data_IF_803757488810
#
_entry.id   IF_803757488810
#
_cell.length_a   1.000
_cell.length_b   1.000
_cell.length_c   1.000
_cell.angle_alpha   90.00
_cell.angle_beta   90.00
_cell.angle_gamma   90.00
#
_symmetry.space_group_name_H-M   'P 1'
#
loop_
_entity.id
_entity.type
_entity.pdbx_description
1 polymer ?
#
# COMPACT_ATOMS: atom_id res chain seq x y z
N UNK A 1 -8.77 33.76 6.88
CA UNK A 1 -8.68 32.58 6.94
C UNK A 1 -7.88 31.79 5.57
N UNK A 2 -7.00 30.81 6.30
CA UNK A 2 -5.91 29.81 5.47
C UNK A 2 -7.20 28.86 4.56
N UNK A 3 -7.28 28.90 3.54
CA UNK A 3 -7.87 28.11 2.77
C UNK A 3 -7.80 26.70 2.93
N UNK A 4 -8.72 25.66 3.62
CA UNK A 4 -7.92 24.47 3.79
C UNK A 4 -7.29 23.78 2.76
N UNK A 5 -7.20 24.15 1.75
CA UNK A 5 -5.49 23.49 0.47
C UNK A 5 -4.58 23.74 0.71
N UNK A 6 -4.67 25.03 1.99
CA UNK A 6 -2.67 25.31 2.01
C UNK A 6 -2.16 24.21 3.22
N UNK A 7 -3.03 23.22 3.87
CA UNK A 7 -2.27 22.44 4.70
C UNK A 7 -2.83 21.07 4.64
N UNK A 8 -3.70 20.81 3.21
CA UNK A 8 -3.96 19.66 2.55
C UNK A 8 -5.20 18.93 3.57
N UNK A 9 -5.57 19.35 4.78
CA UNK A 9 -6.85 18.49 5.95
C UNK A 9 -7.51 19.33 6.48
N UNK A 10 -8.41 19.34 6.88
CA UNK A 10 -9.72 20.18 7.54
C UNK A 10 -9.45 20.28 9.10
N UNK A 11 -8.70 21.51 9.74
CA UNK A 11 -8.33 21.98 10.79
C UNK A 11 -9.54 22.66 11.49
N UNK A 12 -10.93 21.70 11.87
CA UNK A 12 -12.09 22.53 12.64
C UNK A 12 -12.46 22.14 13.67
N UNK A 13 -12.51 23.14 14.88
CA UNK A 13 -13.10 22.63 16.25
C UNK A 13 -14.45 21.67 15.86
N UNK A 14 -14.39 20.32 16.99
CA UNK A 14 -15.53 19.71 17.17
C UNK A 14 -16.44 20.22 17.88
N UNK A 15 -17.82 20.28 17.49
CA UNK A 15 -18.55 21.01 18.36
C UNK A 15 -18.59 20.29 19.16
N UNK A 16 -18.68 20.62 20.57
CA UNK A 16 -18.89 20.11 21.91
C UNK A 16 -20.31 19.12 22.05
N UNK A 17 -20.05 17.96 22.28
CA UNK A 17 -21.25 16.70 22.35
C UNK A 17 -21.99 15.91 21.07
N UNK A 18 -20.85 16.60 20.09
CA UNK A 18 -21.17 15.79 19.17
C UNK A 18 -20.74 14.28 18.61
N UNK A 19 -21.72 13.42 18.66
CA UNK A 19 -21.44 12.32 18.18
C UNK A 19 -21.20 12.29 16.78
N UNK A 20 -19.27 12.00 16.85
CA UNK A 20 -18.38 11.81 15.53
C UNK A 20 -19.24 11.01 14.59
N UNK A 21 -19.65 9.65 15.16
CA UNK A 21 -19.46 8.22 14.94
C UNK A 21 -20.89 8.25 14.11
N UNK A 22 -22.33 8.99 14.81
CA UNK A 22 -23.46 9.11 14.38
C UNK A 22 -23.76 9.95 13.18
N UNK A 23 -22.76 11.21 13.32
CA UNK A 23 -22.90 12.14 12.30
C UNK A 23 -21.62 11.93 11.11
N UNK A 24 -20.90 11.17 11.04
CA UNK A 24 -20.19 10.72 9.78
C UNK A 24 -21.25 9.66 9.08
N UNK A 25 -22.16 8.69 9.81
CA UNK A 25 -23.02 7.77 9.26
C UNK A 25 -24.40 8.66 8.75
N UNK A 26 -23.95 9.45 8.98
CA UNK A 26 -26.01 10.39 8.74
C UNK A 26 -25.40 11.29 7.47
N UNK A 27 -23.68 11.95 7.26
CA UNK A 27 -23.60 12.39 6.14
C UNK A 27 -22.95 11.23 5.09
N UNK A 28 -22.56 10.20 5.42
CA UNK A 28 -22.23 8.96 4.13
C UNK A 28 -23.24 8.65 3.70
N UNK A 29 -24.79 8.88 4.11
CA UNK A 29 -25.90 8.52 3.69
C UNK A 29 -26.80 9.83 2.89
N UNK A 30 -26.92 10.72 3.80
CA UNK A 30 -27.17 12.06 3.10
C UNK A 30 -26.25 12.17 1.29
N UNK A 31 -24.97 11.95 1.35
CA UNK A 31 -24.51 12.45 0.74
C UNK A 31 -24.26 11.25 -0.79
N UNK A 32 -24.26 10.34 -0.54
CA UNK A 32 -24.75 8.85 -1.32
C UNK A 32 -22.46 8.40 -1.21
N UNK A 33 -22.39 8.65 0.08
CA UNK A 33 -20.74 8.45 -0.11
C UNK A 33 -20.47 6.89 0.62
N UNK A 34 -19.42 6.28 0.33
CA UNK A 34 -19.04 5.11 0.97
C UNK A 34 -17.25 5.24 1.60
N UNK A 35 -16.78 5.23 2.68
CA UNK A 35 -15.53 5.04 3.26
C UNK A 35 -14.76 4.03 3.01
N UNK A 36 -13.59 3.86 2.66
CA UNK A 36 -12.73 2.77 2.03
C UNK A 36 -11.58 2.81 3.03
N UNK A 37 -11.58 2.11 4.25
CA UNK A 37 -10.02 2.37 5.28
C UNK A 37 -9.26 1.18 4.99
N UNK A 38 -7.95 1.22 4.45
CA UNK A 38 -7.00 0.71 4.64
C UNK A 38 -6.55 -0.30 6.04
N UNK A 39 -6.12 -1.09 5.69
CA UNK A 39 -5.70 -1.76 7.39
C UNK A 39 -4.73 -1.05 7.88
N UNK A 40 -3.98 -0.21 7.69
CA UNK A 40 -3.09 0.59 8.49
C UNK A 40 -3.77 1.80 9.24
N UNK A 41 -4.85 2.03 9.12
CA UNK A 41 -5.85 2.45 9.55
C UNK A 41 -5.99 2.76 11.63
N UNK A 42 -6.39 3.26 12.30
CA UNK A 42 -6.98 3.26 13.95
C UNK A 42 -8.02 2.76 13.67
N UNK A 43 -8.28 1.77 14.75
CA UNK A 43 -9.38 0.78 14.87
C UNK A 43 -10.95 2.09 14.90
N UNK A 44 -10.64 2.91 15.14
CA UNK A 44 -12.10 3.95 15.10
C UNK A 44 -12.33 4.48 13.80
N UNK A 45 -11.09 4.58 12.77
CA UNK A 45 -11.45 4.53 11.64
C UNK A 45 -12.17 3.46 10.62
N UNK A 46 -11.39 2.09 11.11
CA UNK A 46 -11.67 1.09 10.40
C UNK A 46 -12.91 0.57 10.93
N UNK A 47 -13.46 1.18 12.22
CA UNK A 47 -15.15 0.89 12.72
C UNK A 47 -16.18 1.47 12.18
N UNK A 48 -15.94 2.81 11.39
CA UNK A 48 -16.87 3.54 10.44
C UNK A 48 -16.50 3.22 9.34
N UNK A 49 -15.98 2.52 8.44
CA UNK A 49 -15.42 2.28 7.18
C UNK A 49 -16.54 1.13 6.69
N UNK A 50 -17.49 1.19 5.39
CA UNK A 50 -18.31 0.56 4.63
C UNK A 50 -17.20 -1.07 4.44
N UNK A 51 -15.68 -0.53 3.73
CA UNK A 51 -14.81 -1.44 3.78
C UNK A 51 -13.73 -1.29 4.29
N UNK A 52 -13.13 -2.52 4.70
CA UNK A 52 -11.45 -2.31 5.49
C UNK A 52 -10.50 -3.74 4.37
N UNK A 53 -9.38 -3.07 3.81
CA UNK A 53 -8.75 -3.92 2.86
C UNK A 53 -7.59 -3.78 2.78
N UNK A 54 -6.51 -4.35 2.01
CA UNK A 54 -5.40 -3.53 1.40
C UNK A 54 -5.42 -2.98 0.30
N UNK A 55 -4.41 -2.47 -0.43
CA UNK A 55 -4.40 -1.55 -1.39
C UNK A 55 -5.25 -2.50 -2.82
N UNK A 56 -5.08 -3.49 -3.13
CA UNK A 56 -6.15 -4.48 -4.31
C UNK A 56 -7.49 -4.22 -4.20
N UNK A 57 -7.85 -4.70 -2.71
CA UNK A 57 -8.64 -5.27 -2.49
C UNK A 57 -9.90 -3.68 -2.33
N UNK A 58 -9.17 -2.80 -2.09
CA UNK A 58 -10.09 -1.15 -1.77
C UNK A 58 -9.82 -0.51 -3.09
N UNK A 59 -8.70 -0.78 -3.76
CA UNK A 59 -9.27 -0.19 -5.62
C UNK A 59 -10.49 -1.05 -6.50
N UNK A 60 -10.22 -2.27 -5.72
CA UNK A 60 -11.45 -3.17 -6.61
C UNK A 60 -12.50 -2.85 -6.16
N UNK A 61 -12.98 -2.33 -4.78
CA UNK A 61 -14.24 -1.90 -4.19
C UNK A 61 -14.36 -0.50 -4.48
N UNK A 62 -13.51 0.19 -4.60
CA UNK A 62 -14.15 1.64 -5.33
C UNK A 62 -14.52 0.88 -6.95
N UNK A 63 -13.59 0.16 -7.99
CA UNK A 63 -14.66 0.20 -9.11
C UNK A 63 -15.68 -0.29 -8.84
N UNK A 64 -16.29 -1.31 -8.04
CA UNK A 64 -17.72 -1.68 -7.68
C UNK A 64 -18.56 -0.81 -7.27
N UNK A 65 -18.47 0.21 -6.46
CA UNK A 65 -19.39 1.25 -6.14
C UNK A 65 -20.44 2.18 -6.50
N UNK A 66 -21.60 1.83 -6.47
CA UNK A 66 -22.43 2.66 -6.78
C UNK A 66 -22.26 4.48 -6.42
N UNK A 67 -22.10 4.48 -4.91
CA UNK A 67 -21.65 5.87 -4.52
C UNK A 67 -21.06 6.82 -5.15
N UNK A 68 -21.63 7.97 -4.93
CA UNK A 68 -21.06 9.15 -5.83
C UNK A 68 -19.85 9.50 -5.31
N UNK A 69 -19.38 9.68 -3.96
CA UNK A 69 -18.70 9.97 -3.00
C UNK A 69 -17.65 8.74 -2.81
N UNK A 70 -15.95 8.22 -2.83
CA UNK A 70 -15.63 7.51 -2.05
C UNK A 70 -14.64 8.68 -1.41
N UNK A 71 -14.98 8.35 0.29
CA UNK A 71 -14.03 8.60 1.44
C UNK A 71 -12.41 7.79 1.76
N UNK A 72 -11.73 7.84 1.26
CA UNK A 72 -9.99 7.17 1.03
C UNK A 72 -9.53 7.57 2.29
N UNK A 73 -10.13 6.73 2.98
CA UNK A 73 -9.09 6.77 4.50
C UNK A 73 -7.82 5.90 4.07
N UNK A 74 -6.81 6.34 4.19
CA UNK A 74 -5.57 5.85 3.25
C UNK A 74 -4.17 6.87 3.10
N UNK A 75 -2.95 6.46 2.70
CA UNK A 75 -1.91 7.57 1.84
C UNK A 75 -2.61 8.28 0.90
N UNK A 76 -2.56 9.29 0.11
CA UNK A 76 -2.32 10.18 -0.76
C UNK A 76 -2.43 9.58 -2.17
N UNK A 77 -1.57 8.19 -3.00
CA UNK A 77 -1.47 7.57 -3.55
C UNK A 77 -2.70 6.51 -4.11
N UNK A 78 -3.46 6.76 -2.90
CA UNK A 78 -4.71 5.27 -3.03
C UNK A 78 -5.84 6.29 -3.69
N UNK A 79 -5.83 7.09 -2.94
CA UNK A 79 -7.02 8.48 -3.35
C UNK A 79 -6.37 8.61 -4.89
N UNK A 80 -5.62 8.59 -4.76
CA UNK A 80 -4.94 8.95 -6.72
C UNK A 80 -5.36 7.84 -7.22
N UNK A 81 -5.23 6.55 -7.23
CA UNK A 81 -5.83 5.18 -7.60
C UNK A 81 -7.34 4.96 -7.52
N UNK A 82 -8.14 5.35 -6.93
CA UNK A 82 -9.11 5.44 -6.77
C UNK A 82 -9.82 6.44 -7.90
N UNK A 83 -9.53 7.35 -7.97
CA UNK A 83 -9.78 8.71 -9.07
C UNK A 83 -9.21 8.10 -10.46
N UNK A 84 -8.25 7.65 -10.28
CA UNK A 84 -8.06 6.97 -11.70
C UNK A 84 -8.77 5.69 -12.37
N UNK A 85 -9.44 4.99 -11.58
CA UNK A 85 -10.34 3.75 -11.67
C UNK A 85 -11.34 4.50 -11.71
N UNK A 86 -12.11 5.65 -10.97
CA UNK A 86 -13.60 6.69 -10.87
C UNK A 86 -13.23 7.68 -11.62
N UNK A 87 -12.80 8.09 -12.25
CA UNK A 87 -12.90 9.50 -13.06
C UNK A 87 -14.13 10.23 -12.70
N UNK A 88 -15.27 9.64 -12.83
CA UNK A 88 -16.62 10.33 -12.54
C UNK A 88 -17.05 10.86 -11.00
N UNK A 89 -16.56 9.77 -10.15
CA UNK A 89 -16.92 9.99 -8.69
C UNK A 89 -15.98 11.08 -8.20
N UNK A 90 -16.48 11.59 -7.26
CA UNK A 90 -15.88 12.48 -6.18
C UNK A 90 -14.80 11.62 -4.86
N UNK A 91 -13.60 11.64 -5.40
CA UNK A 91 -12.54 10.78 -3.81
C UNK A 91 -11.81 11.92 -3.21
N UNK A 92 -12.01 11.43 -1.51
CA UNK A 92 -11.91 12.26 -0.98
C UNK A 92 -10.52 11.93 0.37
N UNK A 93 -9.61 12.50 -0.05
CA UNK A 93 -8.60 12.05 1.05
C UNK A 93 -8.81 13.17 2.28
N UNK A 94 -8.63 12.51 3.40
CA UNK A 94 -8.84 13.36 4.67
C UNK A 94 -7.89 14.27 5.00
N UNK A 95 -6.95 13.66 5.03
CA UNK A 95 -5.43 14.09 4.80
C UNK A 95 -4.54 14.30 3.53
N UNK A 96 -4.35 15.15 2.64
CA UNK A 96 -3.66 15.15 1.91
C UNK A 96 -2.17 15.12 2.27
N UNK A 97 -1.46 15.49 3.32
CA UNK A 97 -0.33 15.07 3.16
C UNK A 97 -0.10 13.51 4.01
N UNK A 98 -1.11 12.75 3.96
CA UNK A 98 -0.99 11.33 4.32
C UNK A 98 -0.18 10.83 3.02
N UNK A 99 1.43 10.71 2.97
CA UNK A 99 2.14 10.49 2.24
C UNK A 99 2.71 8.79 2.41
N UNK A 100 3.44 8.57 1.39
CA UNK A 100 4.32 7.81 1.67
C UNK A 100 5.74 7.20 0.58
N UNK A 101 6.36 7.05 1.75
CA UNK A 101 7.78 7.29 1.44
C UNK A 101 8.24 6.70 0.48
N UNK A 102 8.01 4.91 0.01
CA UNK A 102 7.82 4.58 -1.05
C UNK A 102 7.25 5.09 -2.26
N UNK A 103 6.41 5.92 -2.30
CA UNK A 103 5.82 6.58 -3.61
C UNK A 103 7.08 7.87 -3.87
N UNK A 104 7.49 8.31 -2.28
CA UNK A 104 8.47 9.96 -2.83
C UNK A 104 9.40 9.32 -3.63
N UNK A 105 9.74 8.21 -3.37
CA UNK A 105 11.30 7.52 -3.45
C UNK A 105 10.92 7.37 -5.29
N UNK A 106 10.30 7.80 -5.49
CA UNK A 106 10.39 7.38 -7.44
C UNK A 106 9.47 8.94 -7.82
N UNK A 107 10.12 10.06 -7.65
CA UNK A 107 9.48 10.83 -8.37
C UNK A 107 9.04 10.62 -9.94
N UNK A 108 8.09 11.46 -10.79
CA UNK A 108 7.42 10.66 -12.34
C UNK A 108 8.45 11.36 -13.09
N UNK A 109 9.18 12.39 -12.88
CA UNK A 109 9.94 12.78 -14.09
C UNK A 109 11.53 11.78 -14.14
N UNK A 110 11.83 11.45 -13.14
CA UNK A 110 12.85 10.64 -12.93
C UNK A 110 12.62 9.28 -12.94
N UNK A 111 11.60 9.00 -13.19
CA UNK A 111 11.37 7.52 -13.35
C UNK A 111 10.24 7.44 -14.67
N UNK A 112 10.37 8.70 -15.41
CA UNK A 112 9.90 8.84 -16.93
C UNK A 112 11.07 9.07 -17.65
N UNK A 113 12.46 8.96 -17.44
CA UNK A 113 13.64 9.33 -17.74
C UNK A 113 14.35 7.90 -17.86
N UNK A 114 13.85 7.64 -16.38
CA UNK A 114 14.59 5.92 -16.52
C UNK A 114 13.22 5.22 -17.93
N UNK A 115 12.47 5.13 -17.78
CA UNK A 115 11.71 4.63 -18.69
C UNK A 115 12.36 4.46 -20.31
N UNK A 116 12.69 6.11 -20.42
CA UNK A 116 13.54 6.44 -22.21
C UNK A 116 14.46 5.66 -22.20
N UNK A 117 15.40 5.37 -20.79
CA UNK A 117 16.70 4.66 -21.23
C UNK A 117 16.48 3.45 -21.16
N UNK A 118 15.25 2.53 -21.51
CA UNK A 118 15.11 1.42 -21.32
C UNK A 118 14.00 1.08 -22.31
N UNK A 119 14.50 1.35 -23.89
CA UNK A 119 13.27 1.19 -24.85
C UNK A 119 12.70 0.23 -25.01
N UNK A 120 11.59 -0.52 -25.34
CA UNK A 120 11.05 -1.74 -25.79
C UNK A 120 11.02 -2.56 -24.05
N UNK A 121 11.08 -2.09 -22.98
CA UNK A 121 11.09 -2.91 -21.70
C UNK A 121 8.90 -2.42 -21.77
N UNK A 122 8.12 -3.54 -20.89
CA UNK A 122 7.15 -3.21 -20.19
C UNK A 122 7.54 -2.32 -18.82
N UNK A 123 6.22 -1.76 -18.69
CA UNK A 123 6.81 -0.76 -17.42
C UNK A 123 5.24 -1.44 -16.47
N UNK A 124 5.94 -2.07 -15.07
CA UNK A 124 5.30 -2.47 -14.50
C UNK A 124 5.45 -2.00 -13.11
N UNK A 125 4.43 -0.87 -12.66
CA UNK A 125 5.02 -0.04 -11.04
C UNK A 125 3.66 -0.86 -10.08
N UNK A 126 4.44 -0.79 -9.18
CA UNK A 126 3.94 -0.93 -7.82
C UNK A 126 2.61 0.13 -7.56
N UNK A 127 1.69 -0.22 -6.89
CA UNK A 127 0.32 0.72 -6.67
C UNK A 127 0.93 2.01 -5.70
N UNK A 128 2.31 1.75 -4.69
CA UNK A 128 2.68 2.43 -4.39
C UNK A 128 3.36 3.87 -4.77
N UNK A 129 2.78 4.41 -5.88
CA UNK A 129 3.10 5.31 -6.36
C UNK A 129 2.20 6.61 -6.96
N UNK A 130 2.88 7.78 -7.20
CA UNK A 130 1.82 8.96 -7.92
C UNK A 130 1.53 8.50 -8.95
N UNK A 131 -0.29 9.37 -9.09
CA UNK A 131 -0.84 8.95 -10.28
C UNK A 131 -0.03 9.50 -12.07
N UNK A 132 0.84 9.89 -11.49
CA UNK A 132 1.86 10.82 -12.71
C UNK A 132 2.66 9.92 -13.18
N UNK A 133 3.31 8.81 -12.24
CA UNK A 133 4.13 7.37 -12.44
C UNK A 133 3.52 6.50 -13.08
N UNK A 134 2.08 6.66 -12.45
CA UNK A 134 1.09 5.61 -13.39
C UNK A 134 0.63 5.91 -14.51
N UNK A 135 0.97 7.12 -15.38
CA UNK A 135 0.98 7.73 -16.73
C UNK A 135 1.58 7.01 -18.02
N UNK A 136 3.15 6.88 -16.91
CA UNK A 136 4.18 6.27 -18.01
C UNK A 136 4.39 4.61 -17.29
N UNK A 137 3.01 3.94 -17.13
CA UNK A 137 3.32 2.47 -16.64
C UNK A 137 2.00 1.61 -17.36
N UNK A 138 3.16 0.79 -18.08
CA UNK A 138 1.85 -0.10 -19.10
C UNK A 138 0.66 -0.88 -17.78
N UNK A 139 1.35 -1.45 -16.56
CA UNK A 139 0.63 -2.38 -15.78
C UNK A 139 0.67 -2.09 -14.39
N UNK A 140 -0.14 -1.74 -13.35
CA UNK A 140 -0.10 -1.28 -11.86
C UNK A 140 -0.32 -2.70 -11.52
N UNK A 141 0.88 -2.72 -10.35
CA UNK A 141 0.50 -4.51 -9.79
C UNK A 141 0.73 -3.92 -7.89
N UNK A 142 -0.32 -4.90 -6.95
CA UNK A 142 0.30 -4.85 -5.60
C UNK A 142 1.35 -5.89 -5.16
N UNK A 143 1.84 -6.01 -4.44
CA UNK A 143 2.06 -7.52 -3.31
C UNK A 143 1.71 -8.28 -3.99
N UNK A 144 -0.03 -8.72 -3.51
CA UNK A 144 -0.48 -9.59 -4.10
C UNK A 144 -0.96 -9.93 -5.26
N UNK A 145 -0.68 -9.39 -6.24
CA UNK A 145 -0.96 -10.08 -7.56
C UNK A 145 0.57 -10.13 -8.90
N UNK A 146 1.94 -8.89 -7.75
CA UNK A 146 2.99 -8.70 -8.94
C UNK A 146 3.82 -10.30 -9.79
N UNK A 147 3.37 -10.95 -8.59
CA UNK A 147 4.45 -12.11 -9.45
C UNK A 147 3.58 -12.84 -10.47
N UNK A 148 2.25 -12.99 -10.54
CA UNK A 148 1.10 -13.65 -11.28
C UNK A 148 1.08 -12.93 -12.52
N UNK A 149 1.27 -11.77 -12.49
CA UNK A 149 1.34 -10.31 -13.67
C UNK A 149 2.65 -10.62 -14.28
N UNK A 150 3.83 -10.43 -13.54
CA UNK A 150 4.96 -10.92 -14.13
C UNK A 150 4.83 -12.26 -14.51
N UNK A 151 4.39 -13.27 -14.03
CA UNK A 151 4.73 -14.74 -15.12
C UNK A 151 3.64 -14.91 -16.16
N UNK A 152 3.09 -13.78 -16.50
CA UNK A 152 1.97 -13.75 -17.53
C UNK A 152 2.47 -13.40 -18.60
N UNK A 153 3.50 -12.48 -18.69
CA UNK A 153 4.74 -12.24 -19.84
C UNK A 153 5.04 -13.06 -20.54
N UNK A 154 5.67 -13.53 -21.64
CA UNK A 154 6.43 -14.31 -22.08
C UNK A 154 7.97 -13.77 -21.47
N UNK A 155 8.70 -15.33 -21.42
CA UNK A 155 10.05 -15.51 -20.46
C UNK A 155 11.15 -14.29 -21.45
N UNK A 156 10.78 -14.22 -22.65
CA UNK A 156 11.84 -13.18 -22.84
C UNK A 156 11.72 -11.79 -23.09
N UNK A 157 10.58 -11.23 -22.38
CA UNK A 157 9.84 -9.73 -22.15
C UNK A 157 10.48 -8.86 -20.99
N UNK A 158 11.14 -8.28 -21.65
CA UNK A 158 12.12 -7.57 -20.90
C UNK A 158 10.72 -6.35 -19.91
N UNK A 159 11.01 -6.52 -18.96
CA UNK A 159 10.35 -5.98 -17.73
C UNK A 159 11.48 -4.43 -16.95
N UNK A 160 10.41 -3.32 -16.79
CA UNK A 160 10.99 -2.28 -15.67
C UNK A 160 9.90 -2.25 -14.52
N UNK A 161 10.57 -2.52 -13.23
CA UNK A 161 10.06 -2.82 -12.25
C UNK A 161 10.21 -1.91 -11.20
N UNK A 162 9.20 -1.22 -10.51
CA UNK A 162 9.20 0.60 -9.62
C UNK A 162 8.10 -0.04 -8.64
N UNK A 163 7.91 1.03 -7.81
CA UNK A 163 9.47 2.12 -7.30
C UNK A 163 10.26 0.63 -6.27
N UNK A 164 9.47 -0.15 -5.79
CA UNK A 164 10.72 -1.29 -4.52
C UNK A 164 11.07 -1.86 -5.28
N UNK A 165 12.84 -1.58 -4.99
CA UNK A 165 13.95 -2.59 -5.58
C UNK A 165 13.70 -4.10 -4.89
N UNK A 166 13.05 -4.07 -3.69
CA UNK A 166 12.91 -5.24 -2.65
C UNK A 166 12.06 -6.11 -3.01
N UNK A 167 10.98 -5.61 -3.49
CA UNK A 167 9.71 -6.36 -4.38
C UNK A 167 9.80 -6.93 -5.41
N UNK A 168 11.04 -5.71 -6.03
CA UNK A 168 11.83 -6.41 -7.35
C UNK A 168 12.29 -7.34 -7.43
N UNK A 169 13.38 -7.52 -6.65
CA UNK A 169 14.77 -8.58 -6.49
C UNK A 169 13.80 -9.89 -6.09
N UNK A 170 13.00 -9.34 -4.86
CA UNK A 170 12.36 -10.92 -4.43
C UNK A 170 11.19 -11.56 -5.09
N UNK A 171 10.81 -10.71 -6.30
CA UNK A 171 9.84 -11.12 -7.64
C UNK A 171 11.09 -12.11 -8.48
N UNK A 172 12.17 -11.13 -9.02
CA UNK A 172 13.29 -11.79 -9.83
C UNK A 172 13.63 -13.04 -9.07
N UNK A 173 13.90 -12.83 -8.20
CA UNK A 173 14.01 -14.41 -7.50
C UNK A 173 13.14 -15.67 -7.55
N UNK A 174 12.28 -15.50 -7.23
CA UNK A 174 11.09 -16.65 -6.99
C UNK A 174 10.66 -17.25 -8.58
N UNK A 175 10.77 -16.12 -9.73
CA UNK A 175 10.03 -16.18 -10.82
C UNK A 175 11.81 -16.43 -11.69
N UNK A 176 12.96 -16.28 -11.64
CA UNK A 176 13.66 -16.50 -12.34
C UNK A 176 14.01 -15.11 -13.53
N UNK A 177 13.11 -14.19 -13.06
CA UNK A 177 13.32 -13.17 -14.06
C UNK A 177 14.17 -12.30 -13.48
N UNK A 178 14.88 -11.33 -14.62
CA UNK A 178 16.19 -10.29 -15.16
C UNK A 178 15.38 -8.62 -14.79
N UNK A 179 13.93 -8.79 -14.32
CA UNK A 179 13.64 -7.24 -14.93
C UNK A 179 14.78 -6.16 -14.27
N UNK A 180 14.36 -5.34 -14.88
CA UNK A 180 15.30 -4.02 -14.53
C UNK A 180 14.45 -3.67 -13.82
N UNK A 181 15.20 -2.65 -12.35
CA UNK A 181 14.76 -2.25 -11.28
C UNK A 181 15.09 -0.84 -11.11
N UNK A 182 13.64 -0.40 -10.81
CA UNK A 182 13.94 1.18 -9.62
C UNK A 182 14.97 1.35 -8.90
N UNK A 183 15.54 2.16 -8.40
CA UNK A 183 16.46 1.91 -7.26
C UNK A 183 15.49 3.05 -6.01
N UNK A 184 14.02 2.40 -5.95
CA UNK A 184 13.19 2.93 -4.45
C UNK A 184 13.26 1.71 -4.06
N UNK A 185 13.19 2.21 -1.97
CA UNK A 185 12.42 1.16 -1.25
C UNK A 185 11.55 1.68 -0.09
N UNK A 186 10.84 1.33 0.27
CA UNK A 186 10.15 1.63 1.36
C UNK A 186 10.44 1.93 2.79
N UNK A 187 10.87 3.01 3.12
CA UNK A 187 11.48 3.31 4.33
C UNK A 187 11.67 2.54 5.72
N UNK A 188 10.21 2.35 5.84
CA UNK A 188 9.23 1.54 7.02
C UNK A 188 10.45 0.56 6.56
N UNK A 189 10.17 -0.54 5.89
CA UNK A 189 10.80 -1.91 5.67
C UNK A 189 12.40 -2.05 5.43
N UNK A 190 13.02 -0.50 5.34
CA UNK A 190 14.63 -0.36 5.09
C UNK A 190 15.31 -0.40 6.50
N UNK A 191 14.23 0.29 7.83
CA UNK A 191 14.55 0.07 9.49
C UNK A 191 14.64 -1.02 10.05
N UNK A 192 13.74 -2.09 9.79
CA UNK A 192 14.02 -3.71 10.18
C UNK A 192 16.09 -3.98 10.45
N UNK A 193 16.10 -4.68 11.40
CA UNK A 193 17.22 -4.77 11.87
C UNK A 193 17.20 -6.62 11.93
N UNK A 194 18.25 -7.27 10.90
CA UNK A 194 18.77 -8.55 10.70
C UNK A 194 18.89 -8.96 12.32
N UNK A 195 20.26 -8.54 12.93
CA UNK A 195 20.44 -8.64 14.16
C UNK A 195 19.42 -9.02 15.33
N UNK A 196 18.32 -7.53 15.00
CA UNK A 196 16.81 -7.67 16.07
C UNK A 196 15.98 -8.80 15.87
N UNK A 197 15.93 -9.53 14.70
CA UNK A 197 15.01 -10.61 14.75
C UNK A 197 15.92 -11.60 14.75
N UNK A 198 16.77 -11.81 14.83
CA UNK A 198 18.24 -13.22 15.43
C UNK A 198 17.95 -12.97 16.66
N UNK A 199 18.07 -12.43 17.20
CA UNK A 199 17.94 -12.11 18.85
C UNK A 199 16.45 -12.40 19.65
N UNK A 200 15.51 -11.97 19.11
CA UNK A 200 13.99 -12.58 19.55
C UNK A 200 13.73 -13.91 18.86
N UNK A 201 14.38 -14.63 17.91
CA UNK A 201 14.46 -15.86 17.50
C UNK A 201 15.06 -16.91 18.52
N UNK A 202 15.72 -16.27 18.70
CA UNK A 202 16.61 -16.88 20.07
C UNK A 202 15.83 -17.04 21.64
N UNK A 203 15.44 -15.82 21.51
CA UNK A 203 14.53 -15.54 22.84
C UNK A 203 13.14 -16.51 22.48
N UNK A 204 12.42 -16.72 21.40
CA UNK A 204 11.18 -16.99 21.04
C UNK A 204 11.02 -18.55 20.02
N UNK A 205 12.04 -19.17 20.33
CA UNK A 205 12.29 -20.54 19.47
C UNK A 205 11.53 -20.70 18.37
N UNK A 206 10.21 -21.18 18.91
CA UNK A 206 8.69 -21.32 18.47
C UNK A 206 8.08 -20.25 17.64
N UNK A 207 8.76 -18.84 17.89
CA UNK A 207 7.83 -17.74 16.95
C UNK A 207 8.34 -18.15 15.46
N UNK A 208 7.32 -18.06 14.71
CA UNK A 208 7.30 -17.43 13.35
C UNK A 208 7.82 -16.02 12.70
N UNK A 209 8.62 -15.70 11.99
CA UNK A 209 9.45 -14.80 11.36
C UNK A 209 7.82 -15.02 10.08
N UNK A 210 7.83 -13.87 10.31
CA UNK A 210 6.33 -13.71 8.84
C UNK A 210 7.13 -12.31 8.19
N UNK A 211 7.18 -11.85 7.01
CA UNK A 211 7.66 -10.76 6.30
C UNK A 211 7.13 -10.57 5.01
N UNK A 212 6.65 -9.14 5.11
CA UNK A 212 6.58 -8.28 3.71
C UNK A 212 7.22 -8.39 2.64
N UNK A 213 7.93 -8.72 1.24
CA UNK A 213 8.52 -8.78 0.45
C UNK A 213 9.33 -7.40 0.22
N UNK A 214 8.68 -6.22 0.39
CA UNK A 214 9.80 -5.12 0.59
C UNK A 214 10.71 -4.87 1.62
N UNK A 215 11.05 -6.26 2.54
CA UNK A 215 11.79 -6.37 3.42
C UNK A 215 13.09 -6.35 2.63
N UNK A 216 14.44 -6.01 3.48
CA UNK A 216 15.73 -6.68 2.68
C UNK A 216 16.02 -8.19 2.40
N UNK A 217 16.49 -8.56 1.37
CA UNK A 217 17.00 -9.87 1.25
C UNK A 217 17.16 -10.35 2.62
N UNK A 218 18.43 -9.99 3.22
CA UNK A 218 18.95 -10.52 4.47
C UNK A 218 17.33 -11.38 5.87
N UNK A 219 16.32 -10.48 5.65
CA UNK A 219 15.10 -10.64 6.27
C UNK A 219 14.46 -11.71 5.87
N UNK A 220 14.11 -11.65 4.13
CA UNK A 220 13.24 -12.09 3.75
C UNK A 220 13.92 -13.81 3.99
N UNK A 221 15.27 -13.83 3.55
CA UNK A 221 16.10 -15.09 3.61
C UNK A 221 15.48 -16.08 5.60
N UNK A 222 15.47 -15.20 6.56
CA UNK A 222 15.39 -15.93 8.36
C UNK A 222 14.10 -16.09 8.27
N UNK A 223 13.06 -15.59 7.22
CA UNK A 223 11.74 -15.28 7.77
C UNK A 223 10.77 -17.02 7.39
N UNK A 224 10.05 -17.35 8.23
CA UNK A 224 9.63 -18.43 8.29
C UNK A 224 8.61 -18.44 6.85
N UNK A 225 7.65 -17.09 6.76
CA UNK A 225 6.28 -16.92 5.94
C UNK A 225 6.51 -15.70 4.91
N UNK A 226 6.28 -15.52 3.75
CA UNK A 226 6.83 -14.15 3.16
C UNK A 226 5.29 -14.10 2.18
N UNK A 227 4.74 -12.98 2.32
CA UNK A 227 3.83 -12.65 1.44
C UNK A 227 3.01 -10.79 2.05
N UNK A 228 2.46 -10.41 1.10
CA UNK A 228 1.74 -8.99 0.87
C UNK A 228 0.36 -8.98 2.20
N UNK A 229 0.31 -8.08 2.58
CA UNK A 229 -0.29 -7.47 3.97
C UNK A 229 -1.40 -8.55 3.94
N UNK A 230 -2.42 -8.85 3.12
CA UNK A 230 -3.46 -9.91 2.96
C UNK A 230 -3.42 -11.35 3.27
N UNK A 231 -1.62 -11.21 2.59
CA UNK A 231 -1.10 -13.12 3.16
C UNK A 231 -0.59 -12.84 4.43
N UNK A 232 0.17 -11.76 4.84
CA UNK A 232 0.38 -12.07 6.02
C UNK A 232 -1.00 -12.26 7.21
N UNK A 233 -1.74 -11.37 7.23
CA UNK A 233 -3.25 -11.55 7.78
C UNK A 233 -3.90 -12.74 7.76
N UNK A 234 -3.91 -13.55 6.87
CA UNK A 234 -4.36 -14.65 6.50
C UNK A 234 -3.46 -15.82 7.06
N UNK A 235 -2.38 -15.70 7.03
CA UNK A 235 -1.49 -16.66 7.84
C UNK A 235 -1.37 -16.76 9.22
N UNK A 236 -1.92 -15.24 9.89
CA UNK A 236 -1.78 -14.90 11.22
C UNK A 236 -2.93 -15.39 11.94
N UNK A 237 -4.19 -15.33 10.87
CA UNK A 237 -5.73 -15.75 11.36
C UNK A 237 -5.61 -17.71 11.48
N UNK A 238 -4.60 -18.04 10.62
CA UNK A 238 -4.77 -19.69 10.19
C UNK A 238 -3.80 -19.80 11.66
N UNK A 239 -2.45 -19.63 11.64
CA UNK A 239 -1.55 -19.53 12.61
C UNK A 239 -1.78 -19.90 14.14
N UNK A 240 -3.28 -20.45 14.38
CA UNK A 240 -4.00 -20.01 16.16
C UNK A 240 -3.49 -21.05 17.03
N UNK A 241 -1.58 -20.58 17.29
CA UNK A 241 -1.03 -20.87 18.26
C UNK A 241 -0.63 -19.53 19.59
N UNK A 242 -1.45 -19.22 20.18
CA UNK A 242 -0.89 -18.05 20.99
C UNK A 242 0.31 -16.81 21.03
N UNK A 243 -0.70 -16.43 19.56
CA UNK A 243 0.87 -15.32 18.73
C UNK A 243 1.00 -13.93 19.83
N UNK A 244 1.53 -13.61 20.09
CA UNK A 244 2.45 -12.61 20.58
C UNK A 244 2.98 -11.98 19.56
N UNK A 245 1.95 -11.35 18.80
CA UNK A 245 2.20 -10.39 17.83
C UNK A 245 2.74 -9.39 18.21
N UNK A 246 3.93 -9.53 18.58
CA UNK A 246 4.68 -8.19 18.53
C UNK A 246 5.45 -8.04 16.78
N UNK A 247 4.00 -7.31 16.47
CA UNK A 247 4.36 -6.34 14.78
C UNK A 247 4.98 -5.49 15.63
N UNK A 248 6.43 -5.14 15.08
CA UNK A 248 6.75 -3.72 14.85
C UNK A 248 5.21 -3.00 14.08
N UNK A 249 4.51 -2.45 14.83
CA UNK A 249 3.23 -2.41 14.05
C UNK A 249 3.32 -1.42 13.46
N UNK A 250 2.57 -2.26 12.16
CA UNK A 250 2.17 -1.66 11.33
C UNK A 250 1.25 -0.25 11.83
N UNK A 251 1.83 0.71 11.01
CA UNK A 251 1.35 2.16 11.07
C UNK A 251 0.70 3.04 11.56
N UNK A 252 0.58 2.57 13.06
CA UNK A 252 0.00 3.37 14.04
C UNK A 252 1.26 4.57 13.94
N UNK A 253 2.44 4.78 13.46
CA UNK A 253 3.31 6.11 13.43
C UNK A 253 4.07 6.53 12.23
N UNK A 254 2.86 6.31 11.48
CA UNK A 254 3.17 7.20 10.05
C UNK A 254 2.93 8.29 10.26
#
# INVERSE_FOLDING_TARGET
MLTNQSIGYIDAPIPKGLDLKEEINRMRREKNAVILAHYYQTGDIQDIADFVGDSLALAQQAAKTTADIIVFCGVHFMGETAKVLCPDKKVLVPDLNAGCSLADSCPAVDFAEFVKQHPGHVVISYVNTTAAVKAVTDVVVTSTNARQIVESFPEDTKIIFGPDRNLGNYINGITGRKMVLWDGACHVHEQFSLEKILELKKQYPDAEVITHPECKQPIVQVSDFVGSTAALLKHTVKSVSYTHLRAHETGAYL
#
